data_IF_526344060113
#
_entry.id   IF_526344060113
#
_cell.length_a   1.000
_cell.length_b   1.000
_cell.length_c   1.000
_cell.angle_alpha   90.00
_cell.angle_beta   90.00
_cell.angle_gamma   90.00
#
_symmetry.space_group_name_H-M   'P 1'
#
loop_
_entity.id
_entity.type
_entity.pdbx_description
1 polymer ?
#
# COMPACT_ATOMS: atom_id res chain seq x y z
N UNK A 1 16.46 -22.70 7.57
CA UNK A 1 15.65 -22.45 6.76
C UNK A 1 16.22 -21.07 6.30
N UNK A 2 15.87 -20.79 4.53
CA UNK A 2 17.19 -20.01 4.19
C UNK A 2 17.01 -18.44 4.46
N UNK A 3 17.88 -17.95 4.73
CA UNK A 3 17.94 -16.36 4.99
C UNK A 3 16.94 -15.50 3.99
N UNK A 4 17.04 -16.05 2.47
CA UNK A 4 15.83 -15.57 1.59
C UNK A 4 14.26 -15.46 2.45
N UNK A 5 14.22 -16.26 3.03
CA UNK A 5 12.48 -16.38 3.94
C UNK A 5 12.22 -15.24 4.87
N UNK A 6 13.55 -14.42 5.29
CA UNK A 6 13.18 -13.89 6.89
C UNK A 6 13.28 -12.56 5.67
N UNK A 7 13.75 -12.58 4.56
CA UNK A 7 14.21 -11.02 3.97
C UNK A 7 12.70 -10.96 3.18
N UNK A 8 12.02 -11.85 3.07
CA UNK A 8 10.94 -11.34 2.41
C UNK A 8 9.59 -11.35 2.93
N UNK A 9 9.97 -11.98 4.40
CA UNK A 9 9.08 -12.05 5.20
C UNK A 9 7.86 -10.81 5.63
N UNK A 10 9.13 -9.29 5.08
CA UNK A 10 8.36 -8.03 5.41
C UNK A 10 7.41 -7.39 4.56
N UNK A 11 7.09 -8.36 3.36
CA UNK A 11 6.50 -8.00 2.04
C UNK A 11 4.98 -9.33 2.18
N UNK A 12 4.74 -10.35 2.80
CA UNK A 12 3.80 -11.10 2.77
C UNK A 12 2.75 -10.79 2.97
N UNK A 13 2.32 -10.26 3.94
CA UNK A 13 1.32 -9.74 4.38
C UNK A 13 0.59 -8.85 3.40
N UNK A 14 1.11 -7.75 3.29
CA UNK A 14 0.84 -6.53 1.60
C UNK A 14 0.43 -7.63 0.59
N UNK A 15 1.21 -8.49 0.20
CA UNK A 15 0.67 -9.32 -0.98
C UNK A 15 -0.19 -10.00 -0.56
N UNK A 16 -0.54 -10.83 0.30
CA UNK A 16 -1.58 -11.60 0.69
C UNK A 16 -2.96 -10.75 0.64
N UNK A 17 -2.65 -9.89 1.20
CA UNK A 17 -4.41 -9.03 1.11
C UNK A 17 -4.03 -8.44 -0.21
N UNK A 18 -2.89 -7.78 -1.15
CA UNK A 18 -3.51 -7.28 -2.22
C UNK A 18 -4.10 -8.51 -2.95
N UNK A 19 -3.88 -9.59 -2.97
CA UNK A 19 -3.81 -10.76 -3.94
C UNK A 19 -5.77 -11.37 -3.50
N UNK A 20 -6.32 -11.04 -1.98
CA UNK A 20 -7.27 -10.71 -1.28
C UNK A 20 -8.26 -10.00 -1.76
N UNK A 21 -7.62 -9.01 -2.33
CA UNK A 21 -8.47 -7.73 -2.53
C UNK A 21 -8.41 -7.76 -4.53
N UNK A 22 -7.67 -8.25 -4.80
CA UNK A 22 -8.23 -8.09 -5.90
C UNK A 22 -9.17 -9.81 -6.44
N UNK A 23 -8.87 -10.66 -5.89
CA UNK A 23 -9.77 -11.79 -5.81
C UNK A 23 -11.33 -11.05 -5.54
N UNK A 24 -11.48 -10.70 -4.64
CA UNK A 24 -12.60 -9.76 -3.79
C UNK A 24 -13.21 -8.73 -5.05
N UNK A 25 -12.50 -7.87 -5.45
CA UNK A 25 -12.81 -7.16 -6.92
C UNK A 25 -13.03 -7.64 -8.16
N UNK A 26 -12.51 -8.81 -8.06
CA UNK A 26 -13.02 -9.53 -9.52
C UNK A 26 -14.08 -10.53 -9.06
N UNK A 27 -14.56 -10.89 -8.44
CA UNK A 27 -15.44 -11.44 -7.52
C UNK A 27 -16.38 -10.56 -7.23
N UNK A 28 -17.94 -10.87 -8.60
CA UNK A 28 -18.96 -9.84 -8.39
C UNK A 28 -20.39 -10.40 -7.22
N UNK A 29 -19.62 -10.01 -6.02
CA UNK A 29 -20.03 -9.81 -4.68
C UNK A 29 -21.74 -9.05 -4.63
N UNK A 30 -21.74 -8.08 -5.67
CA UNK A 30 -22.62 -7.46 -5.74
C UNK A 30 -24.17 -8.38 -6.52
N UNK A 31 -23.84 -9.60 -6.78
CA UNK A 31 -25.19 -10.46 -7.34
C UNK A 31 -25.40 -11.08 -5.82
N UNK A 32 -25.10 -11.18 -5.20
CA UNK A 32 -25.31 -12.02 -3.54
C UNK A 32 -25.85 -10.98 -2.77
N UNK A 33 -25.47 -9.69 -2.93
CA UNK A 33 -25.49 -8.65 -1.49
C UNK A 33 -25.78 -7.74 -2.47
N UNK A 34 -26.63 -6.95 -1.90
CA UNK A 34 -27.49 -5.40 -2.18
C UNK A 34 -26.36 -4.49 -2.27
N UNK A 35 -25.33 -4.14 -2.64
CA UNK A 35 -24.07 -3.37 -2.27
C UNK A 35 -24.06 -2.42 -4.29
N UNK A 36 -23.25 -1.57 -4.30
CA UNK A 36 -23.38 -0.50 -5.32
C UNK A 36 -21.74 -0.70 -5.52
N UNK A 37 -21.39 -0.57 -7.10
CA UNK A 37 -20.34 -1.02 -7.48
C UNK A 37 -19.08 -0.56 -6.73
N UNK A 38 -19.18 1.06 -6.40
CA UNK A 38 -18.19 1.62 -5.79
C UNK A 38 -17.83 0.97 -4.59
N UNK A 39 -19.43 0.91 -4.06
CA UNK A 39 -18.52 0.04 -2.60
C UNK A 39 -18.09 -1.11 -2.31
N UNK A 40 -18.15 -1.88 -3.80
CA UNK A 40 -17.65 -3.05 -4.06
C UNK A 40 -16.08 -2.94 -4.31
N UNK A 41 -15.48 -2.03 -4.83
CA UNK A 41 -14.72 -1.37 -4.66
C UNK A 41 -13.60 -1.11 -3.53
N UNK A 42 -14.72 -0.12 -3.14
CA UNK A 42 -14.08 0.26 -1.54
C UNK A 42 -14.09 -1.08 -0.74
N UNK A 43 -14.70 -2.06 -0.59
CA UNK A 43 -14.34 -2.90 0.00
C UNK A 43 -12.85 -3.72 -0.38
N UNK A 44 -12.45 -3.52 -1.84
CA UNK A 44 -11.84 -4.17 -1.72
C UNK A 44 -10.10 -3.12 -1.74
N UNK A 45 -10.10 -2.36 -1.95
CA UNK A 45 -9.40 -1.33 -1.89
C UNK A 45 -9.53 -1.27 -0.05
N UNK A 46 -10.38 -1.09 0.70
CA UNK A 46 -10.06 -1.46 2.04
C UNK A 46 -9.68 -2.92 2.98
N UNK A 47 -9.65 -3.83 2.02
CA UNK A 47 -8.97 -4.75 2.37
C UNK A 47 -7.26 -5.19 1.71
N UNK A 48 -7.10 -4.22 0.75
CA UNK A 48 -5.54 -3.63 0.38
C UNK A 48 -5.19 -2.85 1.50
N UNK A 49 -5.66 -1.93 2.23
CA UNK A 49 -5.79 -0.94 3.13
C UNK A 49 -4.89 -1.61 4.69
N UNK A 50 -5.95 -2.73 4.64
CA UNK A 50 -5.78 -3.52 6.20
C UNK A 50 -4.21 -4.25 5.99
N UNK A 51 -4.18 -4.94 4.63
CA UNK A 51 -2.62 -5.42 4.83
C UNK A 51 -1.73 -4.71 5.32
N UNK A 52 -1.50 -3.31 4.93
CA UNK A 52 -0.44 -2.55 5.27
C UNK A 52 -0.38 -2.28 7.15
N UNK A 53 -1.61 -1.92 7.55
CA UNK A 53 -1.79 -2.23 9.30
C UNK A 53 -1.18 -3.36 9.86
N UNK A 54 -2.21 -4.43 8.95
CA UNK A 54 -1.32 -5.48 9.53
C UNK A 54 -0.25 -6.12 9.67
N UNK A 55 0.37 -5.67 8.49
CA UNK A 55 1.97 -5.55 8.10
C UNK A 55 2.57 -5.11 9.28
N UNK A 56 2.17 -3.41 9.11
CA UNK A 56 3.00 -2.85 10.52
C UNK A 56 3.12 -3.50 11.64
N UNK A 57 1.99 -3.84 12.16
CA UNK A 57 1.81 -4.32 13.63
C UNK A 57 2.88 -5.70 13.70
N UNK A 58 2.54 -6.55 12.51
CA UNK A 58 3.37 -7.07 12.76
C UNK A 58 5.05 -7.47 12.81
N UNK A 59 5.56 -6.52 11.87
CA UNK A 59 6.52 -6.19 11.41
C UNK A 59 7.28 -5.36 12.26
N UNK A 60 6.22 -4.63 13.79
CA UNK A 60 6.77 -3.43 13.88
C UNK A 60 8.14 -3.26 14.67
N UNK A 61 8.75 -4.28 15.48
CA UNK A 61 10.31 -4.15 15.66
C UNK A 61 11.56 -4.44 14.74
N UNK A 62 10.59 -4.67 13.51
CA UNK A 62 12.09 -5.30 12.45
C UNK A 62 11.34 -4.31 11.62
N UNK A 63 11.16 -3.02 11.72
CA UNK A 63 10.94 -1.86 10.33
C UNK A 63 11.74 -0.46 11.51
N UNK A 64 11.82 -0.08 10.48
CA UNK A 64 12.58 0.90 10.58
C UNK A 64 11.65 2.65 10.98
N UNK A 65 11.59 3.38 11.41
CA UNK A 65 10.70 4.33 12.48
C UNK A 65 10.14 5.36 11.01
N UNK A 66 10.56 4.69 9.59
CA UNK A 66 10.63 5.47 8.39
C UNK A 66 9.67 4.53 7.74
N UNK A 67 10.21 3.13 7.57
CA UNK A 67 9.55 2.76 7.44
C UNK A 67 7.87 2.19 7.93
N UNK A 68 7.80 2.42 8.94
CA UNK A 68 6.38 1.71 9.79
C UNK A 68 5.54 3.20 9.52
N UNK A 69 6.25 4.27 9.58
CA UNK A 69 5.17 5.92 9.04
C UNK A 69 4.82 5.43 7.81
N UNK A 70 5.66 5.11 6.27
CA UNK A 70 5.26 4.60 5.27
C UNK A 70 4.17 3.62 5.31
N UNK A 71 4.55 2.52 6.21
CA UNK A 71 2.85 1.61 6.36
C UNK A 71 2.01 1.99 6.28
N UNK A 72 2.39 2.84 7.43
CA UNK A 72 1.29 3.32 8.26
C UNK A 72 0.45 4.44 7.25
N UNK A 73 1.12 5.28 6.80
CA UNK A 73 0.57 6.60 6.04
C UNK A 73 0.16 6.21 4.52
N UNK A 74 1.06 4.65 4.24
CA UNK A 74 0.36 4.18 2.98
C UNK A 74 -1.37 3.50 3.38
N UNK A 75 -1.77 2.69 4.62
CA UNK A 75 -2.63 1.85 4.57
C UNK A 75 -3.52 2.89 5.11
N UNK A 76 -3.46 4.18 5.88
CA UNK A 76 -4.31 5.33 5.78
C UNK A 76 -4.76 5.85 4.72
N UNK A 77 -4.19 6.26 3.61
CA UNK A 77 -4.32 6.54 2.33
C UNK A 77 -5.25 6.07 2.15
N UNK A 78 -4.91 4.68 1.84
CA UNK A 78 -6.05 3.58 0.72
C UNK A 78 -7.38 3.58 1.59
N UNK A 79 -7.35 3.43 3.23
CA UNK A 79 -8.59 3.35 3.75
C UNK A 79 -9.27 4.87 3.71
N UNK A 80 -9.03 5.77 3.85
CA UNK A 80 -9.38 6.97 3.46
C UNK A 80 -10.04 7.12 2.00
N UNK A 81 -9.44 6.65 0.94
CA UNK A 81 -9.98 6.48 -0.41
C UNK A 81 -10.69 5.11 -0.23
N UNK A 82 -10.77 3.98 0.57
CA UNK A 82 -12.30 3.31 0.34
C UNK A 82 -13.50 3.68 1.08
N UNK A 83 -12.66 4.49 2.79
CA UNK A 83 -13.97 5.20 3.03
C UNK A 83 -14.53 6.44 2.27
N UNK A 84 -14.45 6.99 1.03
CA UNK A 84 -14.51 7.89 0.57
C UNK A 84 -15.64 7.57 -0.78
N UNK A 85 -15.13 5.82 -1.50
CA UNK A 85 -15.62 5.59 -2.06
C UNK A 85 -17.12 4.72 -1.75
N UNK A 86 -16.88 4.16 -0.48
CA UNK A 86 -18.15 3.51 0.32
C UNK A 86 -19.13 4.77 0.97
N UNK A 87 -18.68 6.09 1.00
CA UNK A 87 -19.82 7.02 2.03
C UNK A 87 -20.21 7.61 0.75
N UNK A 88 -19.80 7.56 -0.64
CA UNK A 88 -20.25 8.33 -1.76
C UNK A 88 -20.67 7.65 -2.85
N UNK A 89 -21.95 7.17 -2.75
CA UNK A 89 -22.76 6.62 -3.80
C UNK A 89 -22.66 7.30 -5.05
N UNK A 90 -22.84 8.33 -4.89
CA UNK A 90 -23.24 9.44 -6.21
C UNK A 90 -21.99 9.66 -6.97
N UNK A 91 -20.76 8.91 -6.81
CA UNK A 91 -20.10 8.62 -7.88
C UNK A 91 -20.07 8.31 -8.68
N UNK A 92 -21.00 6.98 -8.81
CA UNK A 92 -22.03 6.34 -10.33
C UNK A 92 -22.07 7.62 -11.17
N UNK A 93 -21.61 7.65 -12.23
CA UNK A 93 -21.48 8.12 -14.16
C UNK A 93 -23.57 7.81 -14.15
N UNK A 94 -24.27 7.26 -13.78
CA UNK A 94 -25.51 7.52 -13.66
C UNK A 94 -26.18 7.97 -12.98
N UNK A 95 -26.10 9.01 -12.01
CA UNK A 95 -26.67 10.19 -11.50
C UNK A 95 -26.70 10.80 -11.97
N UNK A 96 -27.89 11.00 -13.37
CA UNK A 96 -28.09 12.06 -14.70
C UNK A 96 -28.18 13.40 -14.25
N UNK A 97 -28.03 13.74 -13.10
CA UNK A 97 -27.94 15.30 -12.66
C UNK A 97 -26.65 15.48 -11.79
N UNK A 98 -25.67 14.96 -12.41
CA UNK A 98 -24.46 15.64 -11.78
C UNK A 98 -24.05 16.89 -11.64
N UNK A 99 -24.83 18.24 -10.71
CA UNK A 99 -24.54 19.56 -10.94
C UNK A 99 -22.55 19.12 -11.04
N UNK A 100 -22.44 21.09 -11.32
CA UNK A 100 -21.27 21.23 -11.61
C UNK A 100 -20.34 21.11 -10.37
N UNK A 101 -20.91 21.38 -9.43
CA UNK A 101 -20.45 21.18 -8.14
C UNK A 101 -19.76 19.87 -7.64
N UNK A 102 -20.32 18.60 -7.91
CA UNK A 102 -20.21 17.33 -7.99
C UNK A 102 -19.20 16.83 -8.80
N UNK A 103 -18.92 17.05 -10.16
CA UNK A 103 -18.16 17.24 -11.49
C UNK A 103 -16.44 18.18 -10.70
N UNK A 104 -16.53 19.44 -9.82
CA UNK A 104 -15.70 19.60 -9.36
C UNK A 104 -14.99 19.23 -8.25
N UNK A 105 -15.98 18.66 -7.40
CA UNK A 105 -15.41 17.79 -6.03
C UNK A 105 -14.74 16.35 -6.41
N UNK A 106 -15.24 16.08 -7.73
CA UNK A 106 -14.47 14.68 -8.39
C UNK A 106 -13.44 15.04 -8.56
N UNK A 107 -12.91 16.13 -9.38
CA UNK A 107 -11.71 16.28 -9.79
C UNK A 107 -10.63 16.71 -9.03
N UNK A 108 -11.34 17.67 -7.63
CA UNK A 108 -10.52 18.04 -6.41
C UNK A 108 -9.93 16.86 -6.08
N UNK A 109 -10.74 15.64 -5.45
CA UNK A 109 -10.48 14.28 -4.80
C UNK A 109 -9.07 13.39 -5.86
N UNK A 110 -9.75 13.59 -6.94
CA UNK A 110 -8.29 12.85 -8.43
C UNK A 110 -7.36 13.92 -7.71
N UNK A 111 -6.94 14.89 -7.98
CA UNK A 111 -5.58 15.83 -7.86
C UNK A 111 -5.36 15.83 -6.61
N UNK A 112 -5.98 15.63 -5.16
CA UNK A 112 -5.36 15.87 -3.80
C UNK A 112 -4.91 13.94 -4.05
N UNK A 113 -5.42 13.21 -4.62
CA UNK A 113 -4.91 11.55 -4.30
C UNK A 113 -3.73 11.10 -5.44
N UNK A 114 -3.91 11.68 -6.41
CA UNK A 114 -2.86 11.87 -7.20
C UNK A 114 -1.17 12.64 -6.35
N UNK A 115 -1.37 13.38 -5.80
CA UNK A 115 -0.56 14.19 -5.10
C UNK A 115 0.03 13.39 -4.12
N UNK A 116 -0.86 13.12 -3.19
CA UNK A 116 -0.43 12.24 -1.86
C UNK A 116 0.08 10.97 -2.38
N UNK A 117 -0.37 10.52 -3.36
CA UNK A 117 0.09 9.02 -4.37
C UNK A 117 1.85 9.35 -4.53
N UNK A 118 1.87 10.40 -5.24
CA UNK A 118 3.12 10.79 -5.66
C UNK A 118 4.21 10.86 -4.06
N UNK A 119 3.78 12.02 -3.22
CA UNK A 119 4.18 12.23 -1.99
C UNK A 119 4.55 11.19 -1.90
N UNK A 120 3.70 9.77 -1.51
CA UNK A 120 4.05 8.42 -0.67
C UNK A 120 4.88 7.71 -2.15
N UNK A 121 5.00 7.65 -3.40
CA UNK A 121 6.14 7.25 -3.80
C UNK A 121 7.50 7.65 -3.47
N UNK A 122 7.58 8.80 -3.66
CA UNK A 122 8.82 9.53 -3.25
C UNK A 122 9.42 9.01 -1.50
N UNK A 123 8.30 8.63 -0.58
CA UNK A 123 8.74 8.16 0.51
C UNK A 123 9.01 7.33 1.12
N UNK A 124 8.66 5.82 -0.33
CA UNK A 124 8.86 4.70 -0.44
C UNK A 124 10.32 4.44 -0.93
N UNK A 125 10.26 5.23 -1.72
CA UNK A 125 11.67 5.72 -2.65
C UNK A 125 12.62 5.70 -1.74
N UNK A 126 12.88 6.30 -0.95
CA UNK A 126 13.64 7.14 0.33
C UNK A 126 13.67 5.68 1.39
N UNK A 127 12.94 4.94 1.94
CA UNK A 127 12.91 3.80 2.48
C UNK A 127 13.38 2.64 1.50
N UNK A 128 13.47 2.48 0.50
CA UNK A 128 13.86 1.49 -0.21
C UNK A 128 16.06 1.81 -0.52
N UNK A 129 16.05 2.92 -0.73
CA UNK A 129 17.21 3.59 -0.58
C UNK A 129 18.12 3.51 0.74
N UNK A 130 17.16 3.97 1.87
CA UNK A 130 17.60 3.52 2.86
C UNK A 130 18.39 2.02 3.45
N UNK A 131 17.23 0.93 3.05
CA UNK A 131 17.21 -0.12 3.13
C UNK A 131 18.69 -0.83 2.17
N UNK A 132 18.61 -0.37 1.12
CA UNK A 132 20.06 -1.04 0.05
C UNK A 132 21.39 -0.43 0.90
N UNK A 133 21.20 0.33 0.99
CA UNK A 133 22.57 1.12 1.82
C UNK A 133 23.15 0.31 2.93
N UNK A 134 22.31 -0.27 3.47
CA UNK A 134 22.05 -1.07 4.83
C UNK A 134 22.84 -2.23 4.65
N UNK A 135 22.08 -2.46 3.42
CA UNK A 135 22.28 -3.90 2.60
C UNK A 135 24.04 -4.10 2.48
N UNK A 136 24.30 -3.30 2.10
CA UNK A 136 25.77 -2.97 0.94
C UNK A 136 26.22 -2.81 2.74
N UNK A 137 26.54 -2.01 3.53
CA UNK A 137 26.96 -1.73 4.09
C UNK A 137 27.75 -3.28 4.88
N UNK A 138 26.56 -4.14 5.55
CA UNK A 138 27.18 -5.71 5.82
C UNK A 138 27.58 -6.28 5.17
N UNK A 139 27.14 -6.46 3.83
CA UNK A 139 27.95 -7.45 3.13
C UNK A 139 29.33 -7.00 3.05
N UNK A 140 29.85 -5.80 3.09
CA UNK A 140 31.28 -5.50 3.18
C UNK A 140 31.78 -5.87 4.53
N UNK A 141 31.05 -5.70 5.76
CA UNK A 141 31.47 -6.03 6.99
C UNK A 141 31.71 -7.78 6.93
N UNK A 142 30.97 -8.43 6.20
CA UNK A 142 30.89 -9.46 6.24
C UNK A 142 31.83 -10.35 5.01
N UNK A 143 33.14 -9.68 3.98
CA UNK A 143 33.60 -10.12 3.34
C UNK A 143 35.12 -10.17 4.38
N UNK A 144 35.78 -11.75 3.91
CA UNK A 144 37.12 -11.53 4.52
C UNK A 144 37.72 -10.46 3.86
N UNK A 145 38.80 -9.97 5.10
CA UNK A 145 39.73 -8.90 4.25
C UNK A 145 40.62 -9.62 3.55
N UNK A 146 41.47 -8.95 2.56
CA UNK A 146 41.79 -9.74 1.29
C UNK A 146 43.08 -9.89 2.20
N UNK A 147 43.21 -11.61 1.91
CA UNK A 147 44.24 -12.03 2.12
C UNK A 147 45.13 -11.61 1.77
N UNK A 148 46.59 -11.25 2.58
CA UNK A 148 47.19 -10.88 2.10
C UNK A 148 47.98 -11.36 1.15
N UNK A 149 48.49 -11.10 -0.25
CA UNK A 149 49.06 -11.84 -1.08
C UNK A 149 50.81 -11.92 -0.79
N UNK A 150 50.83 -13.21 -0.21
CA UNK A 150 52.17 -13.33 0.03
C UNK A 150 52.98 -13.49 -1.02
N UNK A 151 53.55 -12.37 -0.97
CA UNK A 151 54.93 -11.80 -1.89
C UNK A 151 55.80 -12.92 -2.04
#
# INVERSE_FOLDING_TARGET
MSQYLKETRRYHLVILFALLSVALWVTPVQHIVSIGRFQHYAMAIFLFSFGYFVQSVYSWRELSKLARFSYIATGLFFFSVALVFYQNPWLVDRASVAGEDKTNARSGMLVTYMGVSIMLGIVWLKVAYDEAVEKRKKLQLESPPPSQEVS
#
